data_IF_130129801553
#
_entry.id   IF_130129801553
#
_cell.length_a   1.000
_cell.length_b   1.000
_cell.length_c   1.000
_cell.angle_alpha   90.00
_cell.angle_beta   90.00
_cell.angle_gamma   90.00
#
_symmetry.space_group_name_H-M   'P 1'
#
loop_
_entity.id
_entity.type
_entity.pdbx_description
1 polymer ?
#
# COMPACT_ATOMS: atom_id res chain seq x y z
N UNK A 1 13.95 -11.62 -37.43
CA UNK A 1 13.55 -10.07 -38.50
C UNK A 1 12.89 -9.54 -37.16
N UNK A 2 12.58 -8.59 -36.80
CA UNK A 2 11.35 -7.42 -36.23
C UNK A 2 11.15 -6.66 -37.41
N UNK A 3 9.74 -6.13 -37.49
CA UNK A 3 8.98 -5.72 -37.88
C UNK A 3 8.71 -4.38 -37.24
N UNK A 4 8.88 -3.20 -36.86
CA UNK A 4 8.59 -2.14 -36.33
C UNK A 4 7.20 -1.77 -37.47
N UNK A 5 6.30 -1.02 -37.07
CA UNK A 5 4.98 -0.99 -37.75
C UNK A 5 4.76 0.27 -36.97
N UNK A 6 4.28 1.46 -37.30
CA UNK A 6 4.76 2.81 -37.08
C UNK A 6 3.55 3.47 -36.14
N UNK A 7 3.66 4.38 -34.85
CA UNK A 7 3.09 5.04 -34.24
C UNK A 7 2.51 6.26 -34.67
N UNK A 8 1.05 6.26 -34.58
CA UNK A 8 0.41 7.44 -34.62
C UNK A 8 0.47 8.50 -34.35
N UNK A 9 0.49 9.70 -35.41
CA UNK A 9 1.01 10.81 -34.77
C UNK A 9 0.26 11.70 -33.68
N UNK A 10 0.31 12.15 -32.95
CA UNK A 10 0.07 13.49 -31.39
C UNK A 10 -0.33 14.43 -32.17
N UNK A 11 -1.81 14.46 -32.66
CA UNK A 11 -2.69 15.63 -32.55
C UNK A 11 -3.84 15.29 -33.17
N UNK A 12 -4.83 16.17 -32.19
CA UNK A 12 -6.39 15.91 -32.47
C UNK A 12 -6.94 14.70 -32.39
N UNK A 13 -7.30 14.33 -31.04
CA UNK A 13 -9.28 14.43 -30.64
C UNK A 13 -9.32 14.62 -29.13
N UNK A 14 -9.21 15.79 -28.67
CA UNK A 14 -10.47 16.22 -27.65
C UNK A 14 -11.42 15.14 -27.38
N UNK A 15 -12.20 15.44 -26.59
CA UNK A 15 -12.62 13.95 -26.17
C UNK A 15 -12.98 12.45 -26.17
N UNK A 16 -12.33 12.21 -24.94
CA UNK A 16 -12.34 11.19 -24.41
C UNK A 16 -12.02 11.25 -22.62
N UNK A 17 -12.44 11.42 -22.30
CA UNK A 17 -12.82 12.40 -20.92
C UNK A 17 -13.66 10.44 -20.23
N UNK A 18 -13.03 9.80 -20.43
CA UNK A 18 -12.95 8.54 -19.66
C UNK A 18 -12.09 7.31 -19.69
N UNK A 19 -11.62 6.76 -18.46
CA UNK A 19 -10.54 5.41 -18.40
C UNK A 19 -9.30 6.04 -18.40
N UNK A 20 -8.23 6.15 -17.12
CA UNK A 20 -6.82 5.30 -16.75
C UNK A 20 -6.09 7.04 -16.10
N UNK A 21 -6.40 7.08 -15.13
CA UNK A 21 -5.32 7.82 -14.22
C UNK A 21 -4.77 6.81 -13.02
N UNK A 22 -4.24 5.88 -13.51
CA UNK A 22 -3.53 5.19 -12.05
C UNK A 22 -1.83 4.90 -12.39
N UNK A 23 -1.43 5.75 -12.79
CA UNK A 23 0.49 5.55 -12.76
C UNK A 23 0.71 7.21 -12.24
N UNK A 24 1.69 7.34 -10.95
CA UNK A 24 1.78 7.92 -10.30
C UNK A 24 0.82 8.16 -9.11
N UNK A 25 0.70 7.13 -8.40
CA UNK A 25 0.48 7.55 -6.82
C UNK A 25 1.90 7.11 -6.31
N UNK A 26 2.72 7.58 -6.10
CA UNK A 26 3.67 7.21 -5.43
C UNK A 26 3.57 7.46 -4.11
N UNK A 27 3.15 6.27 -3.47
CA UNK A 27 3.71 5.86 -2.07
C UNK A 27 3.03 6.45 -0.53
N UNK A 28 3.26 7.83 -0.56
CA UNK A 28 2.48 8.79 0.34
C UNK A 28 0.53 9.12 0.18
N UNK A 29 0.24 8.75 -0.91
CA UNK A 29 -0.93 9.21 -0.64
C UNK A 29 -1.91 8.05 -0.61
N UNK A 30 -1.08 7.14 -0.59
CA UNK A 30 -1.88 5.79 -0.08
C UNK A 30 -2.02 5.68 1.07
N UNK A 31 -1.25 6.36 2.23
CA UNK A 31 -1.14 6.30 3.72
C UNK A 31 -1.89 7.70 4.02
N UNK A 32 -2.18 8.81 3.06
CA UNK A 32 -3.37 9.78 3.22
C UNK A 32 -4.65 9.45 3.03
N UNK A 33 -5.09 8.57 1.76
CA UNK A 33 -5.82 8.19 1.77
C UNK A 33 -7.02 7.58 2.80
N UNK A 34 -5.95 6.66 3.40
CA UNK A 34 -6.78 5.60 3.96
C UNK A 34 -7.17 5.95 5.48
N UNK A 35 -6.08 7.03 5.93
CA UNK A 35 -5.95 7.60 6.84
C UNK A 35 -6.47 9.28 7.22
N UNK A 36 -7.26 9.88 6.10
CA UNK A 36 -7.48 10.98 6.02
C UNK A 36 -9.02 11.20 6.78
N UNK A 37 -9.73 9.78 6.48
CA UNK A 37 -11.12 9.47 7.31
C UNK A 37 -10.58 8.90 8.69
N UNK A 38 -9.74 8.99 9.28
CA UNK A 38 -9.83 9.19 10.87
C UNK A 38 -10.00 10.16 10.89
N UNK A 39 -11.35 10.73 11.18
CA UNK A 39 -12.33 11.86 11.81
C UNK A 39 -11.94 12.10 13.56
N UNK A 40 -11.84 10.88 14.13
CA UNK A 40 -11.46 10.72 15.61
C UNK A 40 -9.95 10.74 15.68
N UNK A 41 -9.32 12.20 16.54
CA UNK A 41 -8.24 12.38 17.27
C UNK A 41 -8.05 12.33 18.42
N UNK A 42 -6.98 11.89 19.13
CA UNK A 42 -7.32 11.97 20.77
C UNK A 42 -5.54 12.40 21.05
N UNK A 43 -5.52 13.18 22.13
CA UNK A 43 -4.15 13.70 22.43
C UNK A 43 -3.61 12.61 23.51
N UNK A 44 -1.72 12.28 23.31
CA UNK A 44 -1.36 11.18 23.80
C UNK A 44 -1.42 11.03 24.82
N UNK A 45 -1.87 11.52 26.03
CA UNK A 45 -2.22 11.95 27.47
C UNK A 45 -3.42 11.01 27.67
N UNK A 46 -4.52 11.52 26.72
CA UNK A 46 -5.84 10.65 26.64
C UNK A 46 -5.67 9.70 26.50
N UNK A 47 -5.17 9.54 25.30
CA UNK A 47 -4.97 7.92 24.86
C UNK A 47 -4.69 7.23 26.18
N UNK A 48 -3.12 7.63 26.90
CA UNK A 48 -2.78 7.19 28.03
C UNK A 48 -3.41 6.72 28.95
N UNK A 49 -4.85 7.41 29.47
CA UNK A 49 -5.46 7.63 30.66
C UNK A 49 -6.42 6.44 30.27
N UNK A 50 -6.84 6.68 29.05
CA UNK A 50 -8.26 6.23 28.45
C UNK A 50 -7.95 4.97 27.64
N UNK A 51 -6.85 4.21 27.70
CA UNK A 51 -6.50 3.21 26.59
C UNK A 51 -7.83 2.19 26.13
N UNK A 52 -8.53 1.80 27.13
CA UNK A 52 -9.54 0.73 26.72
C UNK A 52 -10.50 1.78 25.58
N UNK A 53 -10.72 2.93 26.16
CA UNK A 53 -11.79 3.31 24.87
C UNK A 53 -11.10 3.74 23.76
N UNK A 54 -10.23 3.74 23.94
CA UNK A 54 -9.32 4.15 22.37
C UNK A 54 -9.20 2.81 21.56
N UNK A 55 -9.01 1.62 22.22
CA UNK A 55 -9.09 0.51 21.68
C UNK A 55 -10.62 -0.10 20.96
N UNK A 56 -11.65 0.05 22.16
CA UNK A 56 -12.73 -0.10 21.56
C UNK A 56 -13.30 1.27 20.50
N UNK A 57 -12.35 2.62 20.50
CA UNK A 57 -13.03 3.44 19.32
C UNK A 57 -12.31 2.45 17.80
N UNK A 58 -11.23 2.42 17.72
CA UNK A 58 -10.51 1.68 16.96
C UNK A 58 -10.99 0.30 16.45
N UNK A 59 -11.41 -0.33 17.19
CA UNK A 59 -12.24 -1.63 16.24
C UNK A 59 -13.49 -1.12 15.59
N UNK A 60 -14.10 0.22 16.01
CA UNK A 60 -15.09 0.54 14.44
C UNK A 60 -14.17 1.25 13.44
N UNK A 61 -13.60 2.10 13.99
CA UNK A 61 -13.06 3.14 12.74
C UNK A 61 -11.04 3.19 13.11
N UNK A 62 -10.35 3.98 12.12
CA UNK A 62 -9.06 4.27 12.48
C UNK A 62 -9.01 5.22 13.89
N UNK A 63 -8.24 5.58 14.33
CA UNK A 63 -7.74 6.80 15.43
C UNK A 63 -6.71 6.96 15.24
N UNK A 64 -6.29 8.32 15.21
CA UNK A 64 -5.07 9.09 15.08
C UNK A 64 -4.63 9.13 16.52
N UNK A 65 -3.64 9.69 16.95
CA UNK A 65 -3.10 10.02 17.94
C UNK A 65 -2.31 10.86 18.27
N UNK A 66 -2.53 11.77 18.66
CA UNK A 66 -1.86 13.57 18.39
C UNK A 66 -0.75 13.67 19.65
N UNK A 67 0.61 14.39 19.91
CA UNK A 67 1.12 14.74 20.73
C UNK A 67 1.81 15.83 20.28
N UNK A 68 1.16 16.89 21.14
CA UNK A 68 2.11 18.48 20.86
C UNK A 68 1.59 18.84 19.28
N UNK A 69 0.09 18.54 19.13
CA UNK A 69 -0.06 18.94 17.78
C UNK A 69 0.58 18.38 16.34
N UNK A 70 1.32 17.31 16.59
CA UNK A 70 1.77 16.25 15.78
C UNK A 70 1.01 14.90 15.67
N UNK A 71 0.39 14.18 14.72
CA UNK A 71 0.07 13.05 14.34
C UNK A 71 1.64 11.93 14.79
N UNK A 72 1.33 11.37 15.40
CA UNK A 72 2.71 10.25 15.76
C UNK A 72 2.41 9.27 15.97
N UNK A 73 0.92 8.34 15.91
CA UNK A 73 0.38 7.35 16.10
C UNK A 73 -0.85 6.84 15.04
N UNK A 74 -1.42 5.84 14.47
CA UNK A 74 -2.51 5.24 14.39
C UNK A 74 -2.50 4.08 15.49
N UNK A 75 -4.06 3.96 15.96
CA UNK A 75 -4.77 2.53 15.96
C UNK A 75 -5.68 2.53 15.46
N UNK A 76 -5.65 0.90 14.83
CA UNK A 76 -6.52 0.68 13.68
C UNK A 76 -7.25 -0.81 14.09
N UNK A 77 -8.31 -1.35 13.62
CA UNK A 77 -8.89 -2.50 13.90
C UNK A 77 -7.84 -3.10 13.20
N UNK A 78 -7.48 -5.07 13.54
CA UNK A 78 -6.65 -6.32 13.07
C UNK A 78 -7.45 -6.10 11.95
N UNK A 79 -8.15 -6.45 11.38
CA UNK A 79 -8.81 -6.28 9.86
C UNK A 79 -8.98 -5.14 9.12
N UNK A 80 -8.81 -4.13 9.56
CA UNK A 80 -8.59 -3.08 8.71
C UNK A 80 -6.82 -2.82 8.36
N UNK A 81 -6.38 -3.68 9.22
CA UNK A 81 -4.80 -3.93 9.15
C UNK A 81 -4.66 -5.04 8.09
N UNK A 82 -4.76 -6.52 8.22
CA UNK A 82 -5.21 -6.96 6.89
C UNK A 82 -5.42 -7.07 5.82
N UNK A 83 -6.54 -5.94 5.92
CA UNK A 83 -6.97 -5.08 4.27
C UNK A 83 -5.88 -4.41 4.05
N UNK A 84 -4.99 -3.44 4.31
CA UNK A 84 -4.15 -2.84 4.17
C UNK A 84 -2.94 -3.34 3.75
N UNK A 85 -2.51 -4.38 4.26
CA UNK A 85 -1.73 -5.71 4.21
C UNK A 85 -1.57 -6.62 2.46
N UNK A 86 -3.20 -7.18 2.89
CA UNK A 86 -3.00 -7.63 1.36
C UNK A 86 -3.27 -6.85 0.31
N UNK A 87 -3.90 -5.02 0.31
CA UNK A 87 -3.96 -4.22 -1.03
C UNK A 87 -2.04 -4.09 -0.84
N UNK A 88 -1.78 -4.08 -0.03
CA UNK A 88 -0.09 -3.56 -0.42
C UNK A 88 0.65 -4.55 -0.90
N UNK A 89 0.57 -5.81 -0.40
CA UNK A 89 1.16 -6.98 -1.39
C UNK A 89 0.57 -7.48 -2.66
N UNK A 90 -0.59 -7.12 -2.74
CA UNK A 90 -1.04 -7.26 -3.78
C UNK A 90 -0.28 -6.43 -5.44
N UNK A 91 -0.40 -5.02 -4.65
CA UNK A 91 0.35 -3.92 -5.93
C UNK A 91 1.61 -4.30 -5.91
N UNK A 92 2.42 -4.73 -5.18
CA UNK A 92 3.77 -5.55 -4.95
C UNK A 92 3.63 -6.66 -5.86
N UNK A 93 2.94 -7.44 -6.17
CA UNK A 93 2.87 -8.47 -6.51
C UNK A 93 2.17 -7.96 -8.38
N UNK A 94 1.52 -7.45 -8.50
CA UNK A 94 1.48 -6.63 -9.54
C UNK A 94 2.52 -5.87 -10.35
N UNK A 95 3.46 -5.13 -9.76
CA UNK A 95 4.48 -4.44 -10.30
C UNK A 95 5.33 -5.38 -10.19
N UNK A 96 5.90 -6.61 -9.47
CA UNK A 96 6.44 -6.94 -9.97
C UNK A 96 6.54 -8.28 -11.11
N UNK A 97 4.90 -8.09 -11.27
CA UNK A 97 4.36 -8.94 -12.42
C UNK A 97 4.67 -7.92 -13.96
N UNK A 98 4.38 -6.49 -13.60
CA UNK A 98 4.41 -5.77 -14.69
C UNK A 98 6.30 -5.59 -15.19
N UNK A 99 6.54 -5.33 -14.12
CA UNK A 99 8.24 -5.58 -14.54
C UNK A 99 9.36 -6.53 -14.58
N UNK A 100 8.72 -7.77 -14.63
CA UNK A 100 9.50 -9.00 -14.53
C UNK A 100 10.54 -9.30 -13.38
N UNK A 101 10.63 -8.60 -12.21
CA UNK A 101 11.45 -8.66 -11.22
C UNK A 101 10.25 -9.64 -10.05
N UNK A 102 10.33 -10.92 -11.04
CA UNK A 102 9.88 -12.04 -9.61
C UNK A 102 10.82 -12.72 -9.90
N UNK A 103 11.44 -13.95 -9.00
CA UNK A 103 11.76 -15.70 -10.03
C UNK A 103 10.72 -16.80 -10.47
N UNK A 104 10.95 -17.04 -11.40
CA UNK A 104 10.24 -18.38 -11.96
C UNK A 104 10.89 -19.24 -11.44
N UNK A 105 9.52 -20.59 -11.46
CA UNK A 105 9.53 -21.74 -10.71
C UNK A 105 10.93 -22.53 -10.31
N UNK A 106 11.79 -22.46 -11.86
CA UNK A 106 12.62 -23.28 -11.70
C UNK A 106 14.14 -22.20 -11.10
N UNK A 107 13.89 -20.55 -11.25
CA UNK A 107 15.33 -20.13 -10.18
C UNK A 107 14.79 -20.25 -8.57
N UNK A 108 13.43 -20.20 -8.37
CA UNK A 108 12.83 -20.36 -7.39
C UNK A 108 13.66 -21.41 -6.35
N UNK A 109 13.13 -22.79 -7.07
CA UNK A 109 14.05 -23.73 -6.76
C UNK A 109 15.18 -23.91 -6.48
N UNK A 110 15.71 -23.59 -7.26
CA UNK A 110 17.37 -23.48 -7.49
C UNK A 110 17.58 -22.68 -6.56
N UNK A 111 17.08 -21.39 -6.37
CA UNK A 111 17.74 -20.58 -5.19
C UNK A 111 17.20 -21.26 -3.76
N UNK A 112 16.20 -21.56 -3.80
CA UNK A 112 15.70 -22.59 -1.77
C UNK A 112 16.73 -23.72 -1.97
N UNK A 113 17.00 -24.39 -2.73
CA UNK A 113 18.03 -25.47 -2.70
C UNK A 113 19.57 -24.94 -2.21
N UNK A 114 19.77 -24.49 -2.68
CA UNK A 114 21.04 -23.48 -2.44
C UNK A 114 21.62 -22.58 -0.97
N UNK A 115 19.87 -22.57 -0.38
CA UNK A 115 19.98 -21.60 1.27
C UNK A 115 19.73 -23.57 2.00
N UNK A 116 19.31 -24.09 1.63
CA UNK A 116 19.42 -25.33 2.46
C UNK A 116 20.42 -26.29 2.81
N UNK A 117 21.68 -25.80 1.33
CA UNK A 117 22.66 -26.79 1.64
C UNK A 117 24.07 -26.04 1.61
N UNK A 118 23.57 -24.50 2.43
CA UNK A 118 24.49 -23.58 2.90
C UNK A 118 24.69 -23.97 4.82
N UNK A 119 25.75 -24.54 4.59
CA UNK A 119 26.12 -25.03 6.14
C UNK A 119 26.39 -23.80 6.95
N UNK A 120 26.44 -23.77 8.14
CA UNK A 120 26.62 -22.26 8.89
C UNK A 120 27.91 -22.16 8.55
#
# INVERSE_FOLDING_TARGET
MARYMGLPHFRDIGHFLSFVPYIHISTELSTDYVFQEASAFIIASEAKNGFGKLIDAAQRHPVAINRRGRRVAFVISPADMEAMEDHYLGMRAMEAMRNGKFLGVKKSEAFLKSLLHARD
#
